data_IF_147867848509
#
_entry.id   IF_147867848509
#
_cell.length_a   1.000
_cell.length_b   1.000
_cell.length_c   1.000
_cell.angle_alpha   90.00
_cell.angle_beta   90.00
_cell.angle_gamma   90.00
#
_symmetry.space_group_name_H-M   'P 1'
#
loop_
_entity.id
_entity.type
_entity.pdbx_description
1 polymer ?
#
# COMPACT_ATOMS: atom_id res chain seq x y z
N UNK A 1 -7.24 -19.56 25.46
CA UNK A 1 -5.70 -18.89 24.70
C UNK A 1 -5.60 -19.27 23.25
N UNK A 2 -5.55 -20.35 22.89
CA UNK A 2 -5.75 -20.60 21.42
C UNK A 2 -6.33 -19.45 20.52
N UNK A 3 -7.33 -19.17 20.26
CA UNK A 3 -8.14 -17.93 19.74
C UNK A 3 -7.16 -16.45 19.68
N UNK A 4 -6.26 -16.35 21.12
CA UNK A 4 -6.10 -14.67 20.82
C UNK A 4 -4.34 -15.66 20.14
N UNK A 5 -4.11 -16.73 19.85
CA UNK A 5 -2.88 -16.71 19.19
C UNK A 5 -2.99 -16.74 17.86
N UNK A 6 -4.21 -17.46 17.41
CA UNK A 6 -4.29 -17.56 16.42
C UNK A 6 -5.27 -16.37 15.36
N UNK A 7 -4.91 -15.38 16.57
CA UNK A 7 -5.14 -13.92 15.78
C UNK A 7 -4.27 -12.90 15.37
N UNK A 8 -4.67 -12.52 14.27
CA UNK A 8 -4.28 -11.38 14.09
C UNK A 8 -3.39 -10.32 15.07
N UNK A 9 -4.71 -9.83 15.79
CA UNK A 9 -4.75 -9.20 17.02
C UNK A 9 -5.53 -9.38 17.82
N UNK A 10 -4.56 -9.49 18.96
CA UNK A 10 -5.03 -9.62 20.35
C UNK A 10 -5.68 -8.73 21.36
N UNK A 11 -6.26 -8.59 21.88
CA UNK A 11 -6.94 -7.27 23.04
C UNK A 11 -7.89 -7.87 24.05
N UNK A 12 -7.29 -7.33 25.50
CA UNK A 12 -8.30 -8.05 26.36
C UNK A 12 -10.19 -7.57 26.38
N UNK A 13 -10.41 -6.78 26.23
CA UNK A 13 -11.91 -6.35 26.03
C UNK A 13 -12.34 -5.49 24.56
N UNK A 14 -13.18 -5.92 24.54
CA UNK A 14 -13.97 -5.62 23.34
C UNK A 14 -14.38 -4.16 23.17
N UNK A 15 -14.28 -3.24 23.94
CA UNK A 15 -14.02 -1.66 23.71
C UNK A 15 -13.04 -1.48 23.11
N UNK A 16 -11.57 -2.17 22.74
CA UNK A 16 -10.46 -1.88 22.50
C UNK A 16 -10.78 -1.71 20.80
N UNK A 17 -11.43 -2.80 20.38
CA UNK A 17 -11.58 -3.01 19.17
C UNK A 17 -12.49 -1.88 18.32
N UNK A 18 -13.29 -1.08 19.13
CA UNK A 18 -13.73 0.02 18.42
C UNK A 18 -12.85 1.39 18.07
N UNK A 19 -11.95 1.61 18.95
CA UNK A 19 -10.77 2.58 18.67
C UNK A 19 -9.97 1.83 18.01
N UNK A 20 -9.23 0.72 17.34
CA UNK A 20 -8.81 -0.11 17.02
C UNK A 20 -9.16 0.01 15.22
N UNK A 21 -10.28 -0.18 14.86
CA UNK A 21 -11.13 -0.26 13.51
C UNK A 21 -11.31 1.57 13.21
N UNK A 22 -12.27 2.36 13.77
CA UNK A 22 -12.16 3.85 13.74
C UNK A 22 -11.07 4.29 13.84
N UNK A 23 -10.13 4.28 14.25
CA UNK A 23 -9.37 5.50 14.34
C UNK A 23 -7.65 4.54 13.45
N UNK A 24 -7.47 3.39 13.87
CA UNK A 24 -6.11 3.04 13.38
C UNK A 24 -6.52 2.73 11.75
N UNK A 25 -7.73 1.30 12.10
CA UNK A 25 -7.98 1.56 10.72
C UNK A 25 -8.37 2.38 9.23
N UNK A 26 -8.71 3.30 9.89
CA UNK A 26 -9.15 4.22 8.97
C UNK A 26 -7.63 5.14 8.48
N UNK A 27 -7.09 5.27 9.65
CA UNK A 27 -5.44 6.10 9.40
C UNK A 27 -4.31 5.23 8.41
N UNK A 28 -4.51 3.60 8.85
CA UNK A 28 -3.91 2.83 8.10
C UNK A 28 -4.33 2.98 6.38
N UNK A 29 -5.93 2.88 6.47
CA UNK A 29 -6.73 2.91 4.68
C UNK A 29 -6.00 3.97 4.31
N UNK A 30 -6.17 5.27 4.73
CA UNK A 30 -5.98 6.24 3.91
C UNK A 30 -4.39 6.68 3.51
N UNK A 31 -3.44 5.99 4.78
CA UNK A 31 -1.83 6.05 4.42
C UNK A 31 -2.03 4.71 3.05
N UNK A 32 -1.94 3.76 2.63
CA UNK A 32 -2.28 2.90 2.10
C UNK A 32 -2.93 3.17 0.58
N UNK A 33 -3.29 4.33 0.93
CA UNK A 33 -4.34 4.57 -0.36
C UNK A 33 -3.14 5.77 -0.92
N UNK A 34 -2.48 6.50 -0.11
CA UNK A 34 -1.86 7.60 -0.88
C UNK A 34 -0.40 6.65 -0.72
N UNK A 35 0.03 5.88 -0.15
CA UNK A 35 1.10 5.43 -0.78
C UNK A 35 0.84 4.52 -2.04
N UNK A 36 0.07 3.85 -2.09
CA UNK A 36 -0.33 3.18 -3.39
C UNK A 36 -0.84 4.00 -5.08
N UNK A 37 -1.29 4.93 -4.66
CA UNK A 37 -1.46 6.47 -5.55
C UNK A 37 0.04 6.97 -6.09
N UNK A 38 0.73 7.36 -5.31
CA UNK A 38 2.32 7.19 -5.26
C UNK A 38 3.14 6.63 -5.92
N UNK A 39 3.15 5.13 -5.10
CA UNK A 39 3.61 3.92 -6.21
C UNK A 39 3.35 3.80 -7.73
N UNK A 40 2.06 4.09 -8.04
CA UNK A 40 1.55 3.50 -8.86
C UNK A 40 2.15 5.13 -10.41
N UNK A 41 1.91 5.86 -9.81
CA UNK A 41 2.58 7.44 -10.36
C UNK A 41 4.14 7.46 -10.65
N UNK A 42 4.66 6.89 -9.63
CA UNK A 42 6.56 6.93 -9.86
C UNK A 42 6.62 5.62 -10.86
N UNK A 43 5.96 4.70 -10.82
CA UNK A 43 6.41 3.16 -11.54
C UNK A 43 6.35 4.02 -13.04
N UNK A 44 4.75 4.59 -13.30
CA UNK A 44 4.19 4.56 -14.78
C UNK A 44 5.22 5.64 -15.36
N UNK A 45 5.91 6.88 -14.37
CA UNK A 45 6.48 7.69 -14.63
C UNK A 45 8.16 7.52 -15.30
N UNK A 46 8.30 6.46 -14.60
CA UNK A 46 9.66 6.04 -14.56
C UNK A 46 9.51 5.49 -16.36
N UNK A 47 8.51 4.20 -16.24
CA UNK A 47 8.28 3.48 -17.20
C UNK A 47 7.87 4.14 -18.91
N UNK A 48 7.31 5.06 -18.97
CA UNK A 48 6.89 6.40 -19.75
C UNK A 48 8.06 6.87 -20.71
N UNK A 49 9.19 7.67 -19.43
CA UNK A 49 10.33 7.79 -19.43
C UNK A 49 11.32 7.17 -20.75
N UNK A 50 11.36 5.14 -19.80
CA UNK A 50 11.97 4.48 -21.18
C UNK A 50 11.44 4.33 -22.33
N UNK A 51 9.74 4.08 -22.63
CA UNK A 51 9.39 3.81 -23.63
C UNK A 51 9.69 4.92 -24.55
N UNK A 52 9.10 5.95 -24.03
CA UNK A 52 9.51 7.43 -24.65
C UNK A 52 10.62 6.98 -25.88
N UNK A 53 11.89 6.72 -24.90
CA UNK A 53 13.34 6.69 -25.20
C UNK A 53 13.02 5.71 -26.25
N UNK A 54 12.31 4.31 -25.97
CA UNK A 54 12.82 3.09 -26.72
C UNK A 54 12.42 3.53 -28.42
N UNK A 55 11.85 4.52 -28.51
CA UNK A 55 11.38 5.20 -29.81
C UNK A 55 12.51 6.10 -30.32
N UNK A 56 13.10 6.91 -29.80
CA UNK A 56 14.23 7.27 -30.38
C UNK A 56 15.88 6.23 -30.77
N UNK A 57 15.52 5.46 -29.57
CA UNK A 57 16.63 4.09 -29.87
C UNK A 57 16.24 2.96 -30.68
N UNK A 58 15.23 2.67 -31.39
CA UNK A 58 14.90 2.09 -32.36
C UNK A 58 14.54 0.47 -31.29
N UNK A 59 14.40 1.06 -30.29
CA UNK A 59 13.75 -0.77 -29.13
C UNK A 59 15.31 -1.14 -28.82
N UNK A 60 16.43 -0.58 -29.04
CA UNK A 60 17.49 -1.12 -28.64
C UNK A 60 17.55 -1.04 -26.95
N UNK A 61 17.32 -1.70 -26.43
CA UNK A 61 16.86 -1.60 -24.54
C UNK A 61 18.57 -1.37 -24.31
N UNK A 62 18.85 -0.38 -24.30
CA UNK A 62 20.25 0.28 -23.56
C UNK A 62 19.59 0.56 -22.51
#
# INVERSE_FOLDING_TARGET
MQAAMSSDYSFGQFRYLQRLLLVHGRWSYIRMCKFLRYFFYKNFAFTLVHIWYSFFSGFSAQ
#
